data_IF_737819566317
#
_entry.id   IF_737819566317
#
_cell.length_a   1.000
_cell.length_b   1.000
_cell.length_c   1.000
_cell.angle_alpha   90.00
_cell.angle_beta   90.00
_cell.angle_gamma   90.00
#
_symmetry.space_group_name_H-M   'P 1'
#
loop_
_entity.id
_entity.type
_entity.pdbx_description
1 polymer ?
#
# COMPACT_ATOMS: atom_id res chain seq x y z
N UNK A 1 -38.87 16.62 -4.84
CA UNK A 1 -37.84 17.36 -4.32
C UNK A 1 -37.26 17.71 -3.28
N UNK A 2 -38.07 16.63 -2.42
CA UNK A 2 -37.85 16.03 -1.08
C UNK A 2 -37.04 14.89 -1.26
N UNK A 3 -37.19 13.89 -1.88
CA UNK A 3 -36.25 12.85 -1.89
C UNK A 3 -34.42 13.17 -2.26
N UNK A 4 -34.45 14.08 -2.71
CA UNK A 4 -32.74 14.79 -3.39
C UNK A 4 -32.05 15.15 -1.62
N UNK A 5 -32.78 15.39 -1.57
CA UNK A 5 -32.54 16.63 -0.45
C UNK A 5 -32.13 15.62 1.72
N UNK A 6 -32.81 14.43 1.49
CA UNK A 6 -32.35 13.64 2.66
C UNK A 6 -31.35 12.66 2.24
N UNK A 7 -30.90 12.53 0.85
CA UNK A 7 -29.78 11.62 0.40
C UNK A 7 -28.29 12.57 0.46
N UNK A 8 -28.64 13.80 0.34
CA UNK A 8 -27.65 14.85 0.76
C UNK A 8 -26.96 15.39 1.97
N UNK A 9 -28.17 15.36 3.07
CA UNK A 9 -27.95 15.33 4.36
C UNK A 9 -27.08 14.16 4.58
N UNK A 10 -27.75 13.17 4.59
CA UNK A 10 -27.11 11.90 4.43
C UNK A 10 -25.63 11.63 4.14
N UNK A 11 -25.74 11.67 2.90
CA UNK A 11 -24.40 11.89 2.75
C UNK A 11 -23.72 13.00 3.20
N UNK A 12 -24.09 14.17 3.41
CA UNK A 12 -23.05 15.12 4.24
C UNK A 12 -22.37 14.49 5.19
N UNK A 13 -23.76 13.85 6.37
CA UNK A 13 -23.21 13.26 7.47
C UNK A 13 -22.52 12.02 7.92
N UNK A 14 -22.59 11.06 6.46
CA UNK A 14 -21.88 10.58 6.36
C UNK A 14 -20.06 10.37 5.79
N UNK A 15 -19.90 11.35 4.92
CA UNK A 15 -18.87 11.22 3.99
C UNK A 15 -17.99 12.37 4.14
N UNK A 16 -19.07 13.44 4.84
CA UNK A 16 -17.85 14.96 5.09
C UNK A 16 -18.06 15.03 6.62
N UNK A 17 -18.14 14.41 7.36
CA UNK A 17 -17.81 14.21 9.02
C UNK A 17 -16.71 13.21 8.99
N UNK A 18 -15.64 13.69 9.23
CA UNK A 18 -14.51 12.57 9.03
C UNK A 18 -15.23 11.78 10.04
N UNK A 19 -14.31 10.27 9.43
CA UNK A 19 -15.00 9.14 10.61
C UNK A 19 -14.30 9.73 11.99
N UNK A 20 -14.76 9.04 12.89
CA UNK A 20 -14.23 9.08 14.59
C UNK A 20 -13.22 8.50 14.05
N UNK A 21 -12.17 8.79 14.01
CA UNK A 21 -10.39 8.26 13.80
C UNK A 21 -10.48 7.57 15.00
N UNK A 22 -10.38 5.90 15.10
CA UNK A 22 -10.39 5.25 16.15
C UNK A 22 -8.62 5.26 16.48
N UNK A 23 -8.29 6.07 17.41
CA UNK A 23 -6.67 6.40 17.60
C UNK A 23 -5.92 4.92 17.46
N UNK A 24 -5.24 5.47 16.14
CA UNK A 24 -4.30 4.67 15.51
C UNK A 24 -3.02 3.78 16.44
N UNK A 25 -3.55 4.64 17.71
CA UNK A 25 -2.08 4.33 18.77
C UNK A 25 -2.52 3.18 20.05
N UNK A 26 -4.04 2.83 19.58
CA UNK A 26 -4.99 2.11 20.88
C UNK A 26 -4.47 0.99 20.32
N UNK A 27 -3.99 0.65 18.79
CA UNK A 27 -3.80 -0.66 17.82
C UNK A 27 -2.83 -1.26 17.75
N UNK A 28 -3.01 -2.78 18.31
CA UNK A 28 -1.86 -3.85 18.40
C UNK A 28 -2.05 -4.51 17.55
N UNK A 29 -0.71 -4.94 17.26
CA UNK A 29 -0.50 -6.36 16.19
C UNK A 29 0.28 -7.29 17.66
N UNK A 30 -0.95 -8.57 17.22
CA UNK A 30 -0.79 -9.65 18.25
C UNK A 30 0.11 -10.58 17.05
N UNK A 31 0.51 -11.57 17.42
CA UNK A 31 1.51 -12.57 16.40
C UNK A 31 1.21 -13.46 17.24
N UNK A 32 0.48 -14.67 16.85
CA UNK A 32 0.21 -16.19 17.27
C UNK A 32 1.32 -17.17 16.42
N UNK A 33 2.28 -17.76 16.81
CA UNK A 33 2.88 -18.73 16.28
C UNK A 33 1.73 -19.84 15.65
N UNK A 34 1.64 -19.97 14.42
CA UNK A 34 0.68 -21.34 14.17
C UNK A 34 1.62 -21.80 13.57
N UNK A 35 2.31 -23.32 13.67
CA UNK A 35 2.89 -24.00 13.26
C UNK A 35 4.39 -23.30 12.26
N UNK A 36 4.03 -22.64 10.92
CA UNK A 36 4.72 -22.09 10.16
C UNK A 36 4.02 -20.41 9.68
N UNK A 37 3.04 -20.68 9.98
CA UNK A 37 2.81 -19.22 9.64
C UNK A 37 2.39 -18.17 11.20
N UNK A 38 2.33 -16.60 10.93
CA UNK A 38 2.05 -16.04 12.50
C UNK A 38 0.49 -15.69 12.11
N UNK A 39 -0.24 -15.82 13.07
CA UNK A 39 -1.61 -15.23 12.63
C UNK A 39 -1.31 -13.74 13.44
N UNK A 40 -1.74 -12.45 12.53
CA UNK A 40 -1.93 -11.22 13.08
C UNK A 40 -3.13 -10.74 13.56
N UNK A 41 -3.48 -9.88 14.54
CA UNK A 41 -4.72 -9.90 14.76
C UNK A 41 -4.62 -8.43 14.86
N UNK A 42 -5.26 -7.23 14.37
CA UNK A 42 -5.00 -6.40 14.76
C UNK A 42 -6.32 -5.70 15.81
N UNK A 43 -6.12 -5.47 16.90
CA UNK A 43 -6.97 -5.35 18.45
C UNK A 43 -7.03 -3.73 18.94
N UNK A 44 -8.29 -3.28 19.06
CA UNK A 44 -8.15 -2.00 19.75
C UNK A 44 -8.21 -2.05 21.26
N UNK A 45 -7.10 -1.48 22.07
CA UNK A 45 -7.53 -1.54 23.80
C UNK A 45 -7.86 -1.02 24.57
N UNK A 46 -8.69 -1.00 25.37
CA UNK A 46 -9.88 -0.80 26.63
C UNK A 46 -11.37 -0.76 25.85
N UNK A 47 -12.11 -1.78 25.20
CA UNK A 47 -13.27 -2.42 24.90
C UNK A 47 -13.83 -3.03 24.22
N UNK A 48 -14.71 -3.80 24.47
CA UNK A 48 -14.75 -5.88 24.20
C UNK A 48 -14.65 -5.70 22.48
N UNK A 49 -13.99 -6.59 22.23
CA UNK A 49 -12.94 -6.71 21.18
C UNK A 49 -14.03 -6.18 19.44
N UNK A 50 -13.75 -5.18 19.25
CA UNK A 50 -14.50 -4.86 18.26
C UNK A 50 -13.51 -5.05 16.93
N UNK A 51 -14.01 -5.92 15.97
CA UNK A 51 -13.41 -6.25 14.86
C UNK A 51 -11.65 -6.12 14.76
N UNK A 52 -11.13 -7.80 15.25
CA UNK A 52 -10.08 -8.25 14.65
C UNK A 52 -10.21 -8.77 13.24
N UNK A 53 -9.25 -8.23 12.62
CA UNK A 53 -8.69 -8.64 11.30
C UNK A 53 -7.65 -9.84 11.34
N UNK A 54 -7.78 -11.04 10.83
CA UNK A 54 -6.62 -11.86 11.04
C UNK A 54 -6.02 -12.07 9.85
N UNK A 55 -4.49 -12.29 9.81
CA UNK A 55 -3.88 -12.32 8.29
C UNK A 55 -2.82 -13.84 9.04
N UNK A 56 -2.83 -14.83 7.85
CA UNK A 56 -1.98 -15.60 8.00
C UNK A 56 -0.71 -15.27 6.78
N UNK A 57 0.56 -15.32 7.76
CA UNK A 57 2.01 -15.09 6.98
C UNK A 57 3.16 -15.84 7.45
N UNK A 58 3.97 -15.42 6.73
CA UNK A 58 5.17 -16.59 7.61
C UNK A 58 5.97 -15.40 8.38
N UNK A 59 6.58 -16.26 9.18
CA UNK A 59 7.12 -15.51 10.35
C UNK A 59 7.96 -14.31 10.55
N UNK A 60 8.86 -14.42 9.31
CA UNK A 60 9.27 -13.46 8.79
C UNK A 60 8.78 -12.02 8.32
N UNK A 61 7.81 -12.07 7.36
CA UNK A 61 7.03 -11.26 6.94
C UNK A 61 6.84 -10.26 7.65
N UNK A 62 6.96 -8.99 7.09
CA UNK A 62 6.40 -7.49 7.75
C UNK A 62 4.76 -7.71 7.00
N UNK A 63 3.71 -6.86 8.04
CA UNK A 63 2.33 -7.10 7.37
C UNK A 63 2.41 -5.77 7.97
N UNK A 64 1.23 -4.53 7.01
CA UNK A 64 1.08 -3.23 7.02
C UNK A 64 -0.45 -3.56 6.80
N UNK A 65 -1.10 -2.73 7.38
CA UNK A 65 -2.41 -2.39 7.45
C UNK A 65 -2.91 -1.05 7.44
N UNK A 66 -3.65 -0.45 6.16
CA UNK A 66 -3.56 0.77 5.87
C UNK A 66 -5.27 1.46 6.66
N UNK A 67 -5.30 2.15 7.50
CA UNK A 67 -6.97 2.71 8.07
C UNK A 67 -7.45 3.85 7.21
N UNK A 68 -8.61 3.74 6.83
CA UNK A 68 -9.20 4.82 6.09
C UNK A 68 -10.37 5.59 6.69
N UNK A 69 -10.60 5.03 8.50
CA UNK A 69 -11.50 5.08 9.17
C UNK A 69 -13.00 4.09 8.75
N UNK A 70 -13.76 4.28 9.60
CA UNK A 70 -15.34 3.55 8.92
C UNK A 70 -15.93 4.55 8.00
N UNK A 71 -16.41 3.62 6.83
CA UNK A 71 -17.07 2.73 6.83
C UNK A 71 -16.20 1.80 5.75
N UNK A 72 -14.63 1.79 5.64
CA UNK A 72 -14.17 1.72 4.67
C UNK A 72 -13.20 -0.31 5.31
N UNK A 73 -13.94 -0.78 4.62
CA UNK A 73 -12.69 -1.87 5.04
C UNK A 73 -11.19 -1.48 5.22
N UNK A 74 -10.49 -2.16 6.40
CA UNK A 74 -8.85 -1.93 5.88
C UNK A 74 -7.80 -2.81 4.93
N UNK A 75 -7.24 -2.13 4.37
CA UNK A 75 -6.56 -2.56 3.42
C UNK A 75 -5.08 -2.90 3.53
N UNK A 76 -4.12 -4.30 3.24
CA UNK A 76 -3.55 -4.87 4.16
C UNK A 76 -2.34 -5.16 3.55
N UNK A 77 -0.73 -4.79 3.24
CA UNK A 77 -0.31 -5.38 2.56
C UNK A 77 0.85 -6.11 3.40
N UNK A 78 1.81 -6.89 2.27
CA UNK A 78 2.51 -8.27 2.56
C UNK A 78 4.08 -7.84 2.37
N UNK A 79 5.45 -7.79 2.82
CA UNK A 79 6.23 -7.97 2.25
C UNK A 79 6.68 -8.65 1.61
N UNK A 80 7.41 -8.51 0.32
CA UNK A 80 7.76 -9.56 -0.74
C UNK A 80 7.20 -9.25 -1.94
N UNK A 81 7.47 -10.10 -3.05
CA UNK A 81 6.76 -9.90 -4.11
C UNK A 81 6.06 -10.95 -5.23
N UNK A 82 6.34 -12.08 -4.49
CA UNK A 82 5.72 -13.20 -5.16
C UNK A 82 4.87 -13.38 -4.75
N UNK A 83 3.56 -12.85 -3.80
CA UNK A 83 1.95 -13.35 -3.40
C UNK A 83 1.29 -12.49 -4.40
N UNK A 84 0.18 -13.14 -4.77
CA UNK A 84 -0.71 -12.55 -5.64
C UNK A 84 -1.57 -11.67 -4.72
N UNK A 85 -2.67 -10.63 -5.20
CA UNK A 85 -3.55 -10.39 -4.15
C UNK A 85 -4.71 -11.55 -4.00
N UNK A 86 -5.19 -11.43 -2.23
CA UNK A 86 -5.50 -12.67 -1.79
C UNK A 86 -6.31 -11.88 -0.28
N UNK A 87 -7.94 -12.14 -0.46
CA UNK A 87 -8.44 -11.97 0.29
C UNK A 87 -8.54 -10.26 0.52
N UNK A 88 -7.64 -9.62 1.75
CA UNK A 88 -7.27 -8.05 2.30
C UNK A 88 -6.10 -7.93 1.75
N UNK A 89 -5.30 -8.28 1.02
CA UNK A 89 -3.59 -8.39 0.42
C UNK A 89 -3.55 -7.82 -0.86
N UNK A 90 -3.05 -6.67 -0.63
CA UNK A 90 -2.80 -6.44 -2.61
C UNK A 90 -1.33 -7.08 -2.75
N UNK A 91 -1.91 -7.10 -4.13
CA UNK A 91 -0.32 -8.00 -5.06
C UNK A 91 0.93 -7.60 -4.64
N UNK A 92 1.81 -8.16 -4.64
CA UNK A 92 3.34 -8.09 -4.04
C UNK A 92 4.35 -7.44 -5.28
N UNK A 93 3.53 -8.35 -6.46
CA UNK A 93 4.42 -7.90 -7.47
C UNK A 93 4.18 -6.49 -7.97
N UNK A 94 2.83 -6.78 -8.08
CA UNK A 94 1.92 -5.06 -9.18
C UNK A 94 2.67 -4.19 -8.44
N UNK A 95 2.24 -3.52 -6.87
CA UNK A 95 2.74 -2.65 -6.02
C UNK A 95 4.11 -2.71 -5.65
N UNK A 96 4.85 -3.57 -6.17
CA UNK A 96 6.14 -3.31 -5.64
C UNK A 96 6.82 -2.56 -7.09
N UNK A 97 6.15 -2.92 -8.45
CA UNK A 97 6.11 -1.99 -9.45
C UNK A 97 6.06 -0.32 -9.56
N UNK A 98 4.62 -0.32 -9.31
CA UNK A 98 4.33 1.19 -8.71
C UNK A 98 4.73 1.98 -7.97
N UNK A 99 5.48 1.33 -6.66
CA UNK A 99 6.18 2.06 -5.82
C UNK A 99 7.45 2.18 -6.30
N UNK A 100 8.74 1.35 -7.49
CA UNK A 100 9.31 1.85 -8.23
C UNK A 100 9.18 3.09 -9.41
N UNK A 101 7.99 3.26 -9.69
CA UNK A 101 7.60 4.03 -10.87
C UNK A 101 7.55 5.97 -9.63
N UNK A 102 6.77 5.64 -8.76
CA UNK A 102 6.59 6.59 -7.65
C UNK A 102 8.24 6.83 -6.96
N UNK A 103 9.01 6.02 -6.93
CA UNK A 103 10.10 6.76 -5.94
C UNK A 103 10.56 7.42 -7.61
N UNK A 104 10.56 6.90 -8.34
CA UNK A 104 11.54 7.50 -10.01
C UNK A 104 10.49 9.03 -10.28
N UNK A 105 9.03 9.45 -10.01
CA UNK A 105 8.65 10.52 -9.63
C UNK A 105 8.61 11.51 -8.92
N UNK A 106 8.91 10.80 -7.66
CA UNK A 106 9.18 11.76 -6.73
C UNK A 106 11.44 12.19 -6.48
N UNK A 107 11.82 11.67 -7.27
CA UNK A 107 13.71 11.69 -7.43
C UNK A 107 13.92 10.46 -6.11
N UNK A 108 13.03 9.89 -5.39
CA UNK A 108 13.62 8.90 -4.58
C UNK A 108 14.15 8.05 -4.98
N UNK A 109 15.67 7.48 -4.79
CA UNK A 109 16.52 6.04 -5.29
C UNK A 109 16.19 5.23 -3.80
N UNK A 110 16.15 4.61 -4.04
CA UNK A 110 16.00 2.91 -3.11
C UNK A 110 17.21 2.45 -3.17
N UNK A 111 17.49 2.09 -1.87
CA UNK A 111 19.25 1.23 -1.65
C UNK A 111 18.66 0.14 -2.24
N UNK A 112 20.28 -0.23 -2.80
CA UNK A 112 20.20 -1.34 -3.70
C UNK A 112 20.58 -2.62 -2.55
N UNK A 113 20.51 -3.90 -3.16
CA UNK A 113 20.46 -4.78 -1.82
C UNK A 113 20.58 -6.51 -2.19
N UNK A 114 21.86 -7.21 -2.17
CA UNK A 114 21.78 -8.53 -2.31
C UNK A 114 20.29 -8.89 -2.99
N UNK A 115 19.70 -8.62 -2.01
CA UNK A 115 18.00 -9.67 -2.28
C UNK A 115 17.37 -9.02 -3.69
N UNK A 116 17.92 -7.56 -4.33
CA UNK A 116 16.85 -7.28 -5.65
C UNK A 116 16.78 -7.99 -6.49
N UNK A 117 17.71 -9.21 -6.59
CA UNK A 117 17.74 -10.68 -7.82
C UNK A 117 17.66 -9.94 -8.85
N UNK A 118 17.19 -10.05 -9.65
CA UNK A 118 16.85 -9.42 -10.88
C UNK A 118 16.60 -7.97 -11.37
N UNK A 119 15.98 -7.66 -10.42
CA UNK A 119 15.30 -5.94 -10.57
C UNK A 119 16.27 -5.36 -9.57
N UNK A 120 16.94 -4.40 -9.79
CA UNK A 120 17.48 -3.39 -8.87
C UNK A 120 16.60 -2.85 -8.36
N UNK A 121 16.63 -2.17 -7.16
CA UNK A 121 16.12 -1.42 -5.81
C UNK A 121 14.61 -2.59 -5.51
N UNK A 122 14.01 -3.43 -6.03
CA UNK A 122 13.48 -3.60 -5.63
C UNK A 122 12.80 -4.66 -4.27
N UNK A 123 13.95 -4.89 -3.48
CA UNK A 123 13.48 -5.34 -2.20
C UNK A 123 13.23 -3.86 -1.57
N UNK A 124 13.47 -3.10 -1.46
CA UNK A 124 12.96 -1.94 -0.58
C UNK A 124 11.42 -1.61 -1.18
N UNK A 125 11.39 -1.56 -2.40
CA UNK A 125 9.97 -0.89 -3.10
C UNK A 125 9.20 -2.28 -2.33
N UNK A 126 9.60 -3.80 -2.21
CA UNK A 126 8.73 -4.60 -2.22
C UNK A 126 8.65 -4.53 0.15
N UNK A 127 9.01 -3.69 0.29
CA UNK A 127 8.72 -3.60 1.90
C UNK A 127 6.72 -3.72 1.84
N UNK A 128 5.95 -3.73 2.81
CA UNK A 128 4.65 -3.51 2.89
C UNK A 128 4.33 -2.43 2.78
N UNK A 129 4.94 -1.29 3.70
CA UNK A 129 4.61 -0.43 3.96
C UNK A 129 4.73 0.49 2.61
N UNK A 130 5.43 0.33 1.77
CA UNK A 130 6.38 0.69 0.51
C UNK A 130 5.12 0.70 -0.89
N UNK A 131 4.53 -0.60 -1.02
CA UNK A 131 3.52 -1.23 -1.34
C UNK A 131 2.42 -0.78 -1.40
N UNK A 132 1.69 -0.57 0.11
CA UNK A 132 0.25 0.19 0.66
C UNK A 132 0.49 1.52 0.42
N UNK A 133 1.59 2.33 0.56
CA UNK A 133 1.90 3.64 0.54
C UNK A 133 1.18 4.33 -1.16
N UNK A 134 2.20 2.91 -2.44
CA UNK A 134 2.11 2.69 -3.68
C UNK A 134 0.46 2.75 -4.05
N UNK A 135 0.02 1.81 -3.11
CA UNK A 135 -1.80 1.56 -4.02
C UNK A 135 -2.88 2.92 -3.00
N UNK A 136 -2.11 3.02 -2.17
CA UNK A 136 -3.36 4.47 -1.50
C UNK A 136 -2.88 5.86 -2.45
N UNK A 137 -1.86 6.19 -2.89
CA UNK A 137 -1.43 7.20 -4.19
C UNK A 137 -2.49 6.81 -5.32
N UNK A 138 -2.08 5.46 -5.47
CA UNK A 138 -3.02 5.16 -7.12
C UNK A 138 -4.33 5.34 -7.23
N UNK A 139 -4.75 5.21 -5.78
CA UNK A 139 -6.37 5.17 -5.66
C UNK A 139 -6.85 6.04 -4.81
N UNK A 140 -5.99 6.76 -4.39
CA UNK A 140 -6.58 8.58 -3.28
C UNK A 140 -6.18 9.37 -3.26
N UNK A 141 -5.07 9.72 -4.00
CA UNK A 141 -4.22 10.50 -4.80
C UNK A 141 -4.62 10.51 -5.84
N UNK A 142 -5.24 11.80 -6.81
CA UNK A 142 -4.80 12.27 -8.06
C UNK A 142 -3.58 12.71 -7.93
N UNK A 143 -2.80 11.86 -8.16
CA UNK A 143 -1.04 12.26 -8.93
C UNK A 143 -1.50 13.46 -9.87
N UNK A 144 -0.44 14.22 -9.90
CA UNK A 144 0.05 15.64 -11.00
C UNK A 144 -0.32 14.74 -12.31
N UNK A 145 0.08 13.87 -12.74
CA UNK A 145 -0.24 13.19 -13.83
C UNK A 145 -1.70 13.03 -14.11
N UNK A 146 -2.69 12.77 -13.26
CA UNK A 146 -4.08 12.41 -13.57
C UNK A 146 -4.73 13.56 -13.94
N UNK A 147 -3.95 14.66 -13.57
CA UNK A 147 -4.72 15.57 -13.58
C UNK A 147 -3.83 16.41 -14.97
N UNK A 148 -3.55 16.34 -15.92
CA UNK A 148 -3.15 16.94 -17.29
C UNK A 148 -3.04 15.53 -18.07
N UNK A 149 -3.21 16.24 -19.69
CA UNK A 149 -3.13 15.10 -20.32
C UNK A 149 -2.27 13.95 -20.65
N UNK A 150 -2.22 12.97 -20.82
CA UNK A 150 -1.42 11.96 -21.41
C UNK A 150 -0.66 12.20 -22.53
N UNK A 151 0.13 13.29 -22.81
CA UNK A 151 0.83 13.31 -24.04
C UNK A 151 1.56 12.15 -25.01
N UNK A 152 2.17 11.24 -23.59
CA UNK A 152 2.88 10.54 -24.40
C UNK A 152 1.62 9.22 -25.12
N UNK A 153 0.63 8.89 -24.28
CA UNK A 153 -0.37 8.05 -24.58
C UNK A 153 -1.34 9.03 -25.69
N UNK A 154 -1.39 9.71 -26.45
CA UNK A 154 -1.45 10.87 -27.40
C UNK A 154 -0.61 10.72 -28.10
N UNK A 155 0.74 11.16 -28.36
CA UNK A 155 1.58 10.44 -29.25
C UNK A 155 1.42 8.88 -29.53
N UNK A 156 1.49 7.73 -28.98
CA UNK A 156 1.31 6.68 -29.03
C UNK A 156 -0.07 6.66 -29.93
N UNK A 157 -1.13 6.92 -30.36
CA UNK A 157 -2.20 6.78 -30.63
C UNK A 157 -1.75 7.31 -32.14
N UNK A 158 -1.49 8.33 -31.91
CA UNK A 158 -0.88 9.37 -33.21
C UNK A 158 -0.19 8.78 -34.56
N UNK A 159 1.14 7.65 -33.60
CA UNK A 159 1.73 6.97 -33.95
C UNK A 159 1.49 6.12 -34.41
N UNK A 160 0.57 5.50 -34.13
CA UNK A 160 -0.06 4.17 -34.67
C UNK A 160 -1.08 4.28 -35.69
N UNK A 161 -1.87 5.16 -35.78
CA UNK A 161 -2.78 5.76 -36.89
C UNK A 161 -1.97 6.27 -37.75
N UNK A 162 -1.16 6.78 -38.27
CA UNK A 162 -0.09 7.04 -38.87
C UNK A 162 0.33 5.72 -39.96
N UNK A 163 0.85 4.79 -38.57
CA UNK A 163 1.83 3.91 -39.26
C UNK A 163 0.50 2.85 -40.03
N UNK A 164 -0.62 2.90 -39.33
CA UNK A 164 -2.05 2.13 -39.86
C UNK A 164 -2.28 2.94 -41.59
N UNK A 165 -2.23 4.15 -41.78
CA UNK A 165 -2.42 5.03 -42.95
C UNK A 165 -1.09 4.40 -44.15
N UNK A 166 0.34 4.44 -43.38
CA UNK A 166 1.09 4.02 -44.27
C UNK A 166 1.65 2.32 -44.55
N UNK A 167 1.28 1.59 -43.84
CA UNK A 167 0.86 0.48 -44.25
C UNK A 167 -0.34 -0.38 -44.60
N UNK A 168 -0.76 -0.27 -45.78
CA UNK A 168 -1.73 -0.74 -47.18
C UNK A 168 -1.55 -2.23 -47.16
N UNK A 169 -0.60 -2.56 -46.39
CA UNK A 169 -0.71 -4.20 -47.21
C UNK A 169 -0.59 -5.74 -45.96
N UNK A 170 -0.84 -6.35 -45.44
CA UNK A 170 -1.57 -7.67 -44.94
C UNK A 170 -2.54 -7.62 -43.66
N UNK A 171 -3.78 -7.87 -44.05
CA UNK A 171 -4.68 -8.09 -43.05
C UNK A 171 -4.66 -8.25 -41.58
N UNK A 172 -3.35 -9.29 -41.20
CA UNK A 172 -2.95 -9.49 -39.52
C UNK A 172 -2.14 -8.74 -39.32
N UNK A 173 -1.65 -8.17 -39.79
CA UNK A 173 -1.03 -6.54 -39.34
C UNK A 173 -2.08 -5.40 -38.62
N UNK A 174 -3.20 -5.38 -40.05
CA UNK A 174 -4.25 -4.43 -39.77
C UNK A 174 -5.09 -5.11 -38.65
N UNK A 175 -5.15 -6.23 -38.61
CA UNK A 175 -6.11 -6.25 -37.25
C UNK A 175 -5.15 -6.03 -35.52
N UNK A 176 -4.35 -6.60 -35.67
CA UNK A 176 -3.14 -5.73 -34.64
C UNK A 176 -3.40 -4.30 -33.87
N UNK A 177 -3.23 -3.92 -35.14
CA UNK A 177 -3.02 -1.87 -35.16
C UNK A 177 -4.30 -1.24 -34.55
N UNK A 178 -5.53 -1.95 -35.29
CA UNK A 178 -7.08 -1.89 -34.61
C UNK A 178 -6.98 -2.09 -33.39
N UNK A 179 -6.37 -3.50 -32.85
CA UNK A 179 -6.58 -3.71 -30.83
C UNK A 179 -5.69 -2.73 -30.47
N UNK A 180 -4.61 -2.36 -31.05
CA UNK A 180 -3.90 -1.09 -30.13
C UNK A 180 -4.34 0.39 -29.80
N UNK A 181 -5.26 0.37 -31.44
CA UNK A 181 -6.01 1.79 -31.26
C UNK A 181 -6.90 1.60 -30.44
N UNK A 182 -7.34 0.86 -30.31
CA UNK A 182 -8.92 0.52 -29.42
C UNK A 182 -8.55 0.38 -27.91
N UNK A 183 -6.82 -0.26 -27.47
CA UNK A 183 -6.71 -0.36 -26.17
C UNK A 183 -6.29 1.16 -25.85
N UNK A 184 -5.34 1.86 -26.60
CA UNK A 184 -5.27 3.51 -26.60
C UNK A 184 -5.86 3.95 -26.68
N UNK A 185 -7.06 3.71 -27.13
CA UNK A 185 -8.27 4.91 -27.15
C UNK A 185 -8.94 4.58 -25.92
N UNK A 186 -9.07 3.70 -25.43
CA UNK A 186 -9.96 3.02 -24.10
C UNK A 186 -8.68 3.41 -23.07
N UNK A 187 -7.77 3.63 -22.77
CA UNK A 187 -6.74 3.93 -21.86
C UNK A 187 -6.75 5.58 -21.78
N UNK A 188 -7.07 6.20 -23.12
CA UNK A 188 -7.11 7.62 -23.42
C UNK A 188 -8.57 8.05 -22.76
N UNK A 189 -9.55 7.52 -22.64
CA UNK A 189 -10.83 7.69 -22.32
C UNK A 189 -10.85 7.72 -20.79
N UNK A 190 -10.20 6.69 -20.17
CA UNK A 190 -10.08 6.31 -18.76
C UNK A 190 -9.09 7.57 -18.04
N UNK A 191 -8.37 7.97 -18.81
CA UNK A 191 -7.75 9.24 -17.93
C UNK A 191 -8.30 10.34 -18.50
N UNK A 192 -8.95 10.77 -19.63
CA UNK A 192 -10.13 11.90 -19.53
C UNK A 192 -11.25 11.94 -18.05
N UNK A 193 -11.89 10.15 -17.97
CA UNK A 193 -12.53 10.27 -16.59
C UNK A 193 -11.69 10.73 -15.44
N UNK A 194 -10.19 10.11 -15.18
CA UNK A 194 -9.82 10.19 -14.13
C UNK A 194 -8.84 12.24 -13.92
N UNK A 195 -8.92 12.62 -15.05
CA UNK A 195 -8.80 14.59 -15.20
C UNK A 195 -10.36 15.18 -14.57
N UNK A 196 -11.55 14.29 -15.27
CA UNK A 196 -12.75 15.16 -15.12
C UNK A 196 -13.10 14.55 -13.34
N UNK A 197 -12.58 13.64 -12.99
CA UNK A 197 -12.83 13.05 -11.57
C UNK A 197 -11.83 14.60 -10.85
N UNK A 198 -10.65 14.54 -11.04
CA UNK A 198 -9.92 15.03 -10.40
C UNK A 198 -10.24 16.70 -10.31
N UNK A 199 -10.78 17.05 -10.93
CA UNK A 199 -11.42 18.58 -11.07
C UNK A 199 -12.97 18.64 -10.05
N UNK A 200 -13.73 17.70 -10.36
CA UNK A 200 -14.66 17.27 -9.33
C UNK A 200 -14.25 16.49 -7.53
N UNK A 201 -13.47 16.63 -7.51
CA UNK A 201 -12.90 15.58 -6.56
C UNK A 201 -13.48 16.16 -5.14
N UNK A 202 -14.22 15.58 -3.92
CA UNK A 202 -14.75 15.87 -3.05
C UNK A 202 -13.72 16.69 -2.30
N UNK A 203 -14.46 17.75 -1.54
CA UNK A 203 -13.23 18.56 -0.80
C UNK A 203 -12.10 17.95 0.28
N UNK A 204 -12.77 16.80 1.02
CA UNK A 204 -11.76 15.78 1.39
C UNK A 204 -11.27 15.14 0.87
N UNK A 205 -10.49 15.01 -0.36
CA UNK A 205 -9.42 14.24 -0.73
C UNK A 205 -8.65 13.68 0.77
N UNK A 206 -8.50 12.62 1.06
CA UNK A 206 -7.73 11.88 2.06
C UNK A 206 -6.30 12.54 2.19
N UNK A 207 -6.14 13.39 2.59
CA UNK A 207 -4.67 13.80 2.39
C UNK A 207 -3.75 13.56 3.28
N UNK A 208 -4.47 12.60 4.36
CA UNK A 208 -4.03 11.89 5.75
C UNK A 208 -4.35 10.45 5.36
N UNK A 209 -3.29 9.50 5.91
CA UNK A 209 -3.34 8.25 6.08
C UNK A 209 -2.41 7.85 7.01
N UNK A 210 -2.73 7.22 8.15
CA UNK A 210 -2.00 5.97 8.55
C UNK A 210 -1.96 4.34 8.58
N UNK A 211 -0.61 4.45 8.76
CA UNK A 211 -0.27 2.88 7.78
C UNK A 211 0.23 1.89 9.07
N UNK A 212 -0.61 1.30 9.39
CA UNK A 212 0.15 -0.01 11.18
C UNK A 212 1.42 -0.81 10.79
N UNK A 213 2.57 -0.89 11.08
CA UNK A 213 3.16 -1.65 10.32
C UNK A 213 3.77 -2.83 11.50
N UNK A 214 3.30 -3.98 10.94
CA UNK A 214 4.30 -5.28 11.93
C UNK A 214 5.16 -5.77 11.82
N UNK A 215 6.38 -4.60 11.95
CA UNK A 215 7.79 -5.81 11.43
C UNK A 215 8.48 -6.28 12.74
N UNK A 216 8.94 -7.77 12.27
CA UNK A 216 9.05 -8.31 13.12
C UNK A 216 10.37 -8.24 13.76
N UNK A 217 10.88 -7.52 14.61
CA UNK A 217 12.15 -7.28 15.65
C UNK A 217 13.09 -6.63 14.40
N UNK A 218 12.38 -5.48 13.94
CA UNK A 218 12.99 -4.56 13.35
C UNK A 218 12.29 -3.34 13.22
N UNK A 219 12.65 -2.00 13.02
CA UNK A 219 11.94 -1.17 13.24
C UNK A 219 11.92 -0.34 11.25
N UNK A 220 10.61 0.31 11.63
CA UNK A 220 10.76 0.50 10.15
C UNK A 220 11.53 0.81 9.31
N UNK A 221 12.30 0.33 8.28
CA UNK A 221 13.13 0.70 7.56
C UNK A 221 13.68 2.39 7.05
N UNK A 222 14.89 2.88 7.58
CA UNK A 222 14.97 4.07 6.73
C UNK A 222 14.41 4.41 5.60
N UNK A 223 15.16 3.68 4.47
CA UNK A 223 14.62 4.35 3.29
C UNK A 223 12.97 4.42 3.19
N UNK A 224 12.23 3.35 3.83
CA UNK A 224 10.83 3.58 3.75
C UNK A 224 10.30 4.91 4.30
N UNK A 225 10.91 5.30 5.23
CA UNK A 225 10.99 6.72 6.29
C UNK A 225 11.32 8.10 5.38
N UNK A 226 12.35 7.63 4.63
CA UNK A 226 12.85 8.79 3.40
C UNK A 226 11.95 8.95 2.38
N UNK A 227 11.06 8.21 1.71
CA UNK A 227 10.03 7.77 0.67
C UNK A 227 8.89 8.36 1.10
N UNK A 228 8.47 7.85 2.44
CA UNK A 228 7.47 8.74 3.07
C UNK A 228 7.58 10.46 2.93
N UNK A 229 8.47 10.49 3.44
CA UNK A 229 8.70 11.79 3.61
C UNK A 229 8.80 12.64 2.55
N UNK A 230 9.45 11.94 1.31
CA UNK A 230 9.20 13.03 -0.20
C UNK A 230 8.13 12.87 -0.97
N UNK A 231 6.90 12.04 -0.57
CA UNK A 231 6.17 11.93 -1.32
C UNK A 231 4.76 12.49 0.04
N UNK A 232 5.18 12.93 0.83
CA UNK A 232 4.50 13.76 1.59
C UNK A 232 4.68 15.07 1.29
N UNK A 233 6.24 14.85 0.76
CA UNK A 233 6.29 16.78 0.15
C UNK A 233 6.03 17.06 -1.15
N UNK A 234 6.35 15.87 -1.70
CA UNK A 234 5.78 16.42 -3.58
C UNK A 234 4.41 16.16 -3.99
N UNK A 235 3.67 15.58 -3.34
CA UNK A 235 1.98 15.19 -3.28
C UNK A 235 1.00 15.98 -2.08
N UNK A 236 1.90 16.94 -1.03
CA UNK A 236 1.26 17.28 0.06
C UNK A 236 -0.01 16.64 0.82
N UNK A 237 1.00 15.32 1.32
CA UNK A 237 0.35 14.60 1.63
C UNK A 237 0.70 14.51 3.43
N UNK A 238 0.24 13.52 4.07
CA UNK A 238 0.27 13.52 5.56
C UNK A 238 0.64 11.95 5.84
N UNK A 239 0.82 10.86 5.73
CA UNK A 239 1.13 9.61 5.45
C UNK A 239 1.91 9.54 6.93
N UNK A 240 1.53 8.61 7.79
CA UNK A 240 2.24 8.54 8.93
C UNK A 240 2.62 7.14 8.96
N UNK A 241 3.50 6.27 9.48
CA UNK A 241 3.80 5.31 9.54
C UNK A 241 3.74 5.01 11.02
N UNK A 242 3.60 3.85 11.47
CA UNK A 242 3.22 3.59 12.82
C UNK A 242 3.46 2.10 13.54
N UNK A 243 4.66 2.13 14.13
CA UNK A 243 5.46 0.11 13.99
C UNK A 243 4.25 0.32 15.36
N UNK A 244 3.72 -1.07 15.46
CA UNK A 244 3.00 -1.60 16.26
C UNK A 244 3.26 -2.90 16.93
N UNK A 245 4.17 -3.53 16.57
CA UNK A 245 4.50 -4.98 17.22
C UNK A 245 4.97 -5.04 18.63
N UNK A 246 3.98 -5.84 19.12
CA UNK A 246 4.40 -6.10 20.63
C UNK A 246 6.06 -6.62 20.95
N UNK A 247 7.12 -6.03 21.50
CA UNK A 247 8.38 -6.64 21.67
C UNK A 247 7.87 -8.10 22.34
N UNK A 248 8.87 -9.33 21.67
CA UNK A 248 8.85 -10.50 22.55
C UNK A 248 9.08 -10.26 24.14
N UNK A 249 8.45 -10.92 25.31
CA UNK A 249 8.90 -10.38 26.76
C UNK A 249 10.46 -11.16 25.98
N UNK A 250 11.49 -10.45 26.82
CA UNK A 250 12.90 -10.84 27.02
C UNK A 250 12.98 -12.34 27.39
N UNK A 251 13.57 -13.11 27.15
CA UNK A 251 13.75 -14.56 27.78
C UNK A 251 14.26 -14.30 29.05
N UNK A 252 13.87 -14.36 30.22
CA UNK A 252 14.06 -13.98 31.47
C UNK A 252 15.12 -15.49 31.50
N UNK A 253 16.67 -14.45 31.59
CA UNK A 253 17.75 -15.94 31.93
C UNK A 253 17.26 -17.25 33.30
N UNK A 254 16.74 -17.64 32.89
CA UNK A 254 16.64 -18.30 34.10
C UNK A 254 18.15 -18.87 34.51
N UNK A 255 18.77 -17.84 35.92
CA UNK A 255 19.51 -18.31 36.28
C UNK A 255 19.64 -19.43 37.13
N UNK A 256 20.91 -20.53 36.47
CA UNK A 256 21.27 -21.93 36.79
C UNK A 256 21.94 -21.01 38.38
N UNK A 257 21.31 -21.37 39.43
CA UNK A 257 22.01 -21.87 41.08
C UNK A 257 22.84 -22.97 40.78
N UNK A 258 24.28 -22.53 40.80
CA UNK A 258 25.31 -23.61 40.99
C UNK A 258 25.32 -23.26 42.84
N UNK A 259 24.35 -25.36 43.20
CA UNK A 259 24.67 -25.90 44.46
C UNK A 259 25.97 -26.54 43.94
N UNK A 260 26.63 -25.89 44.72
CA UNK A 260 28.47 -26.75 45.04
C UNK A 260 28.08 -27.38 46.51
N UNK A 261 27.97 -28.26 46.69
CA UNK A 261 27.97 -28.84 48.16
C UNK A 261 28.99 -28.90 48.39
N UNK A 262 30.02 -28.51 49.42
CA UNK A 262 31.26 -29.22 50.11
C UNK A 262 30.83 -30.82 50.46
N UNK A 263 30.82 -31.35 50.59
CA UNK A 263 31.59 -32.67 51.63
C UNK A 263 32.63 -33.61 51.33
N UNK A 264 33.94 -33.10 51.34
CA UNK A 264 34.75 -34.56 52.23
C UNK A 264 35.42 -34.13 53.30
N UNK A 265 35.03 -35.00 54.26
CA UNK A 265 35.88 -35.10 55.48
C UNK A 265 34.92 -36.26 56.21
N UNK A 266 35.69 -37.29 56.12
CA UNK A 266 36.58 -38.12 57.59
C UNK A 266 36.89 -39.30 57.19
#
# INVERSE_FOLDING_TARGET
MELALRNEADYRKTFLTPPKESDPRKLSFQRAPVESTTTIALTREGARCLKSVTFQVSREKAVTILLRGGPFEPIAAMSGRSHRAHDSFISGEEWTEKALQLAEIVGHIFTISDYDRRKPRSFQASHAETQLIAWYIDHRAFLPRDRVPDTELDCKIEFTERKSKDEEERGEARRLWEKDICFYSWQREMHQKLIAMSENAPPVCLTKATIIVSAYGREICDDCKKFVKRLNSCFRLSIELIERTRPKPLKRHVGFADESDSDTST
#
